data_IF_008976171414
#
_entry.id   IF_008976171414
#
_cell.length_a   1.000
_cell.length_b   1.000
_cell.length_c   1.000
_cell.angle_alpha   90.00
_cell.angle_beta   90.00
_cell.angle_gamma   90.00
#
_symmetry.space_group_name_H-M   'P 1'
#
loop_
_entity.id
_entity.type
_entity.pdbx_description
1 polymer ?
#
# COMPACT_ATOMS: atom_id res chain seq x y z
N UNK A 1 -36.71 12.40 3.49
CA UNK A 1 -37.69 12.32 2.69
C UNK A 1 -38.60 11.17 2.81
N UNK A 2 -39.57 11.24 3.47
CA UNK A 2 -40.21 12.23 3.68
C UNK A 2 -41.68 11.29 4.82
N UNK A 3 -40.81 11.00 5.96
CA UNK A 3 -42.09 10.02 6.82
C UNK A 3 -43.51 10.79 7.17
N UNK A 4 -43.07 12.49 7.62
CA UNK A 4 -44.07 13.24 7.68
C UNK A 4 -45.43 13.44 6.21
N UNK A 5 -44.79 13.03 5.01
CA UNK A 5 -45.47 12.97 3.69
C UNK A 5 -46.43 11.89 3.81
N UNK A 6 -45.82 10.87 4.27
CA UNK A 6 -46.95 9.70 4.34
C UNK A 6 -47.93 9.73 5.39
N UNK A 7 -47.41 10.32 6.64
CA UNK A 7 -48.69 10.29 7.59
C UNK A 7 -49.78 11.62 7.67
N UNK A 8 -49.50 12.68 6.55
CA UNK A 8 -50.31 13.52 6.25
C UNK A 8 -51.36 13.03 5.19
N UNK A 9 -51.52 11.93 4.44
CA UNK A 9 -52.11 11.37 3.52
C UNK A 9 -52.97 10.28 3.98
N UNK A 10 -53.05 9.66 5.10
CA UNK A 10 -53.76 8.81 5.79
C UNK A 10 -54.90 9.89 6.91
N UNK A 11 -54.42 11.38 7.32
CA UNK A 11 -55.17 12.10 7.94
C UNK A 11 -54.50 13.37 7.67
N UNK A 12 -55.25 14.32 7.07
CA UNK A 12 -55.03 15.58 6.25
C UNK A 12 -54.92 16.78 7.68
N UNK A 13 -55.36 16.61 8.85
CA UNK A 13 -55.20 17.16 9.93
C UNK A 13 -53.89 17.10 10.77
N UNK A 14 -53.12 16.08 10.48
CA UNK A 14 -52.19 15.63 11.33
C UNK A 14 -50.99 16.28 11.09
N UNK A 15 -50.23 16.71 12.22
CA UNK A 15 -49.11 18.00 12.24
C UNK A 15 -48.11 17.11 13.45
N UNK A 16 -47.27 16.65 12.58
CA UNK A 16 -45.63 15.36 13.17
C UNK A 16 -44.86 16.56 13.94
N UNK A 17 -44.79 17.74 13.83
CA UNK A 17 -44.09 18.52 14.20
C UNK A 17 -45.15 18.94 15.43
N UNK A 18 -45.88 19.05 15.69
CA UNK A 18 -46.67 19.22 16.91
C UNK A 18 -46.56 18.21 17.97
N UNK A 19 -46.82 16.56 17.42
CA UNK A 19 -46.91 15.81 17.65
C UNK A 19 -45.36 15.27 18.23
N UNK A 20 -44.12 15.51 17.49
CA UNK A 20 -42.92 15.51 17.69
C UNK A 20 -42.38 16.39 19.07
N UNK A 21 -42.79 17.75 18.92
CA UNK A 21 -42.38 18.66 20.13
C UNK A 21 -42.80 18.06 21.25
N UNK A 22 -44.26 17.65 21.40
CA UNK A 22 -45.18 16.53 22.57
C UNK A 22 -43.93 15.87 23.44
N UNK A 23 -43.40 15.04 22.70
CA UNK A 23 -42.95 13.76 22.77
C UNK A 23 -41.15 14.41 23.33
N UNK A 24 -40.82 15.31 22.24
CA UNK A 24 -39.27 15.49 22.58
C UNK A 24 -39.14 16.43 23.87
N UNK A 25 -40.32 17.06 24.35
CA UNK A 25 -40.61 18.01 25.03
C UNK A 25 -40.58 17.21 26.70
N UNK A 26 -41.04 15.88 26.31
CA UNK A 26 -41.38 14.90 27.62
C UNK A 26 -40.25 14.16 27.58
N UNK A 27 -39.25 13.34 26.74
CA UNK A 27 -38.26 13.17 26.57
C UNK A 27 -37.03 13.71 27.86
N UNK A 28 -36.84 14.84 26.91
CA UNK A 28 -35.93 16.13 27.63
C UNK A 28 -36.05 16.33 28.78
N UNK A 29 -37.37 16.38 28.97
CA UNK A 29 -37.64 16.65 31.05
C UNK A 29 -37.53 15.45 31.81
N UNK A 30 -37.57 14.47 31.27
CA UNK A 30 -37.32 13.40 31.98
C UNK A 30 -35.91 13.16 32.29
N UNK A 31 -35.19 12.85 31.51
CA UNK A 31 -33.50 13.21 31.03
C UNK A 31 -32.89 14.44 32.30
N UNK A 32 -33.59 15.31 32.30
CA UNK A 32 -32.90 16.52 33.19
C UNK A 32 -33.58 16.48 34.53
N UNK A 33 -34.24 15.61 34.99
CA UNK A 33 -34.75 14.56 36.38
C UNK A 33 -33.95 14.07 36.95
N UNK A 34 -32.97 13.24 36.11
CA UNK A 34 -32.13 12.42 36.65
C UNK A 34 -31.16 12.79 37.57
N UNK A 35 -30.83 12.65 38.96
CA UNK A 35 -30.19 12.83 39.54
C UNK A 35 -28.16 12.71 39.43
N UNK A 36 -28.58 11.40 38.08
CA UNK A 36 -27.48 10.66 37.44
C UNK A 36 -26.42 12.45 36.96
N UNK A 37 -27.78 13.20 36.15
CA UNK A 37 -26.36 14.26 35.46
C UNK A 37 -25.88 14.86 36.33
N UNK A 38 -25.92 15.21 37.02
CA UNK A 38 -24.85 15.81 38.14
C UNK A 38 -23.47 15.06 38.50
N UNK A 39 -23.91 13.62 39.00
CA UNK A 39 -22.47 12.46 38.40
C UNK A 39 -21.66 12.57 37.32
N UNK A 40 -22.97 12.96 36.17
CA UNK A 40 -22.20 12.72 34.89
C UNK A 40 -21.31 14.12 34.34
N UNK A 41 -22.10 15.05 35.07
CA UNK A 41 -21.13 16.23 35.02
C UNK A 41 -19.95 16.80 36.04
N UNK A 42 -19.93 16.24 37.08
CA UNK A 42 -18.61 16.08 37.98
C UNK A 42 -17.63 15.05 37.05
N UNK A 43 -18.41 13.60 36.43
CA UNK A 43 -17.35 12.75 35.99
C UNK A 43 -16.56 13.08 34.65
N UNK A 44 -17.26 14.38 33.96
CA UNK A 44 -17.38 14.91 33.05
C UNK A 44 -15.86 16.30 33.43
N UNK A 45 -16.34 16.77 34.49
CA UNK A 45 -15.07 17.79 34.56
C UNK A 45 -13.60 17.12 35.62
N UNK A 46 -14.24 16.01 36.06
CA UNK A 46 -12.64 15.35 36.71
C UNK A 46 -12.00 14.74 35.53
N UNK A 47 -12.45 14.14 34.48
CA UNK A 47 -11.88 13.73 33.68
C UNK A 47 -11.11 14.78 32.66
N UNK A 48 -12.10 15.63 32.67
CA UNK A 48 -11.18 16.86 31.92
C UNK A 48 -10.20 17.45 32.55
N UNK A 49 -10.08 17.58 34.12
CA UNK A 49 -9.03 17.45 34.99
C UNK A 49 -7.55 16.94 34.64
N UNK A 50 -7.87 15.34 34.77
CA UNK A 50 -6.86 14.61 34.59
C UNK A 50 -5.96 14.87 33.44
N UNK A 51 -7.17 14.58 32.17
CA UNK A 51 -6.15 15.49 30.64
C UNK A 51 -5.57 17.08 30.60
N UNK A 52 -5.91 17.85 31.53
CA UNK A 52 -5.41 19.37 31.64
C UNK A 52 -3.53 18.58 32.07
N UNK A 53 -3.84 17.73 32.82
CA UNK A 53 -2.73 17.59 33.81
C UNK A 53 -1.94 16.46 33.70
N UNK A 54 -2.11 15.51 32.33
CA UNK A 54 -1.46 14.62 31.82
C UNK A 54 -0.90 14.93 30.58
N UNK A 55 -1.94 16.22 30.21
CA UNK A 55 -1.47 17.02 28.97
C UNK A 55 0.78 17.55 28.95
N UNK A 56 0.91 18.14 29.99
CA UNK A 56 2.23 18.81 29.97
C UNK A 56 3.18 17.61 30.07
N UNK A 57 3.11 16.22 30.12
CA UNK A 57 4.16 14.86 30.74
C UNK A 57 4.28 14.53 29.01
N UNK A 58 2.78 14.34 28.39
CA UNK A 58 2.56 13.95 26.96
C UNK A 58 3.80 14.75 26.37
N UNK A 59 3.16 15.83 26.24
CA UNK A 59 4.24 17.13 25.54
C UNK A 59 5.60 16.84 25.63
N UNK A 60 6.20 16.69 27.20
CA UNK A 60 7.45 16.72 27.34
C UNK A 60 8.07 15.46 27.01
N UNK A 61 7.32 14.23 27.05
CA UNK A 61 8.10 13.02 26.56
C UNK A 61 7.89 13.44 24.99
N UNK A 62 7.19 13.67 24.04
CA UNK A 62 7.23 14.45 22.32
C UNK A 62 8.46 14.95 22.08
N UNK A 63 8.38 15.97 23.16
CA UNK A 63 9.84 17.05 22.80
C UNK A 63 10.75 16.53 23.48
N UNK A 64 11.19 15.57 23.80
CA UNK A 64 12.05 15.16 24.45
C UNK A 64 12.27 13.90 23.54
N UNK A 65 11.48 13.05 22.69
CA UNK A 65 12.07 12.48 21.58
C UNK A 65 12.10 13.28 20.00
N UNK A 66 11.65 14.54 20.34
CA UNK A 66 12.29 15.29 19.40
C UNK A 66 13.58 15.87 19.35
N UNK A 67 14.00 16.25 20.54
CA UNK A 67 15.26 16.40 20.76
C UNK A 67 16.19 15.67 20.50
N UNK A 68 15.75 14.29 21.18
CA UNK A 68 16.74 13.27 21.40
C UNK A 68 16.99 12.70 19.41
N UNK A 69 16.15 13.30 18.73
CA UNK A 69 16.01 12.65 17.45
C UNK A 69 15.54 11.19 16.94
N UNK A 70 15.00 10.49 18.52
CA UNK A 70 14.12 9.30 18.81
C UNK A 70 12.92 8.88 17.93
N UNK A 71 12.66 10.26 17.80
CA UNK A 71 10.78 10.50 16.57
C UNK A 71 11.25 9.61 15.29
N UNK A 72 11.00 8.33 15.49
CA UNK A 72 10.89 7.34 13.88
C UNK A 72 9.22 7.63 13.72
N UNK A 73 9.68 8.68 12.67
CA UNK A 73 8.31 8.96 11.61
C UNK A 73 8.13 7.12 11.36
N UNK A 74 7.09 6.54 10.71
CA UNK A 74 7.06 5.81 10.38
C UNK A 74 6.51 6.02 9.00
N UNK A 75 7.34 6.46 7.99
CA UNK A 75 6.48 6.30 6.98
C UNK A 75 6.79 5.46 5.68
N UNK A 76 5.27 5.29 6.04
CA UNK A 76 4.93 4.18 4.64
C UNK A 76 4.38 4.84 3.70
N UNK A 77 5.54 4.83 2.67
CA UNK A 77 5.27 5.89 1.45
C UNK A 77 4.74 4.97 0.46
N UNK A 78 3.14 4.47 0.24
CA UNK A 78 2.47 4.12 0.19
C UNK A 78 2.42 4.97 -1.89
N UNK A 79 3.16 3.93 -2.53
CA UNK A 79 4.02 4.34 -4.11
C UNK A 79 5.58 3.78 -4.33
N UNK A 80 6.22 4.01 -3.27
CA UNK A 80 7.42 3.03 -3.35
C UNK A 80 7.65 1.96 -3.83
N UNK A 81 6.88 0.76 -3.24
CA UNK A 81 6.34 -0.26 -3.71
C UNK A 81 6.31 -0.51 -5.45
N UNK A 82 5.20 0.33 -5.51
CA UNK A 82 5.22 0.58 -7.24
C UNK A 82 6.03 1.13 -8.31
N UNK A 83 6.93 1.65 -7.98
CA UNK A 83 8.36 2.60 -8.03
C UNK A 83 9.08 1.47 -8.40
N UNK A 84 9.64 0.93 -7.41
CA UNK A 84 10.18 -0.57 -7.30
C UNK A 84 9.79 -1.50 -7.81
N UNK A 85 8.54 -2.08 -7.83
CA UNK A 85 8.42 -3.35 -8.94
C UNK A 85 8.17 -2.87 -10.48
N UNK A 86 7.81 -1.45 -10.83
CA UNK A 86 7.98 -0.86 -12.21
C UNK A 86 9.76 -0.96 -12.68
N UNK A 87 10.33 -0.39 -11.69
CA UNK A 87 11.88 -0.78 -12.02
C UNK A 87 12.49 -2.09 -12.48
N UNK A 88 12.13 -3.01 -11.62
CA UNK A 88 12.45 -4.31 -11.93
C UNK A 88 11.91 -5.23 -13.12
N UNK A 89 10.80 -4.87 -12.91
CA UNK A 89 9.60 -5.11 -14.30
C UNK A 89 10.83 -4.52 -15.50
N UNK A 90 10.83 -3.60 -15.87
CA UNK A 90 11.83 -2.68 -16.88
C UNK A 90 13.33 -3.21 -17.06
N UNK A 91 13.85 -3.32 -15.69
CA UNK A 91 15.29 -4.06 -15.77
C UNK A 91 15.18 -5.28 -16.19
N UNK A 92 13.82 -6.22 -16.04
CA UNK A 92 14.12 -7.54 -16.66
C UNK A 92 14.25 -7.62 -17.82
N UNK A 93 12.76 -6.93 -18.61
CA UNK A 93 12.47 -6.71 -19.77
C UNK A 93 14.10 -6.34 -20.59
N UNK A 94 14.62 -5.31 -20.14
CA UNK A 94 16.37 -4.84 -20.79
C UNK A 94 17.30 -6.09 -20.61
N UNK A 95 17.07 -7.20 -19.32
CA UNK A 95 18.34 -8.04 -19.51
C UNK A 95 18.26 -9.32 -20.56
N UNK A 96 16.52 -9.59 -20.58
CA UNK A 96 15.88 -10.49 -21.79
C UNK A 96 16.66 -10.03 -22.86
N UNK A 97 15.94 -8.62 -23.61
CA UNK A 97 16.99 -8.24 -24.67
C UNK A 97 18.04 -8.13 -25.17
N UNK A 98 18.56 -7.93 -24.14
CA UNK A 98 20.53 -8.09 -24.07
C UNK A 98 20.98 -9.59 -24.39
N UNK A 99 20.21 -10.24 -23.42
CA UNK A 99 20.42 -11.86 -23.80
C UNK A 99 20.13 -12.33 -24.89
N UNK A 100 19.08 -11.91 -25.53
CA UNK A 100 18.37 -12.43 -27.16
C UNK A 100 19.00 -11.26 -27.68
N UNK A 101 19.87 -10.53 -28.05
CA UNK A 101 20.87 -9.79 -28.36
C UNK A 101 22.19 -10.19 -28.85
N UNK A 102 22.86 -10.03 -27.65
CA UNK A 102 23.53 -11.05 -27.89
C UNK A 102 23.97 -13.10 -27.82
N UNK A 103 22.80 -13.75 -27.85
CA UNK A 103 22.86 -14.76 -28.51
C UNK A 103 22.71 -14.54 -30.35
N UNK A 104 22.20 -13.89 -30.55
CA UNK A 104 21.98 -13.49 -32.28
C UNK A 104 23.43 -13.15 -32.93
N UNK A 105 23.71 -12.03 -32.21
CA UNK A 105 25.23 -11.34 -32.39
C UNK A 105 26.35 -12.31 -32.65
N UNK A 106 26.37 -13.43 -31.06
CA UNK A 106 27.13 -14.71 -31.10
C UNK A 106 26.99 -16.05 -31.77
N UNK A 107 25.84 -15.91 -32.26
CA UNK A 107 25.20 -17.01 -33.62
C UNK A 107 26.11 -16.20 -34.91
N UNK A 108 25.80 -14.79 -35.24
CA UNK A 108 26.30 -14.79 -36.61
C UNK A 108 27.72 -14.55 -36.64
N UNK A 109 28.25 -14.42 -35.40
CA UNK A 109 30.11 -14.07 -34.96
C UNK A 109 30.30 -15.75 -35.93
N UNK A 110 29.94 -17.07 -34.92
CA UNK A 110 30.42 -18.04 -34.86
C UNK A 110 30.12 -18.61 -36.27
N UNK A 111 28.93 -18.39 -37.22
CA UNK A 111 28.93 -18.95 -38.36
C UNK A 111 29.62 -17.78 -39.10
N UNK A 112 30.09 -16.76 -39.20
CA UNK A 112 31.47 -15.60 -39.84
C UNK A 112 32.59 -16.57 -39.62
N UNK A 113 32.78 -16.98 -38.37
CA UNK A 113 34.03 -17.59 -37.98
C UNK A 113 34.87 -19.05 -38.65
N UNK A 114 33.66 -19.65 -38.87
CA UNK A 114 33.87 -21.13 -39.55
C UNK A 114 34.18 -20.80 -41.33
N UNK A 115 34.76 -19.91 -41.59
CA UNK A 115 34.81 -19.86 -43.23
C UNK A 115 36.19 -20.25 -43.49
N UNK A 116 37.34 -20.61 -42.37
CA UNK A 116 38.61 -20.52 -42.58
C UNK A 116 39.32 -22.05 -41.35
N UNK A 117 38.50 -22.50 -40.68
CA UNK A 117 39.34 -23.46 -39.23
C UNK A 117 38.58 -25.38 -39.83
N UNK A 118 39.76 -25.77 -39.79
CA UNK A 118 39.84 -27.65 -40.00
C UNK A 118 39.21 -27.97 -38.50
N UNK A 119 38.04 -28.05 -38.46
CA UNK A 119 36.79 -28.83 -37.47
C UNK A 119 36.23 -29.72 -38.10
N UNK A 120 35.66 -30.63 -37.13
CA UNK A 120 34.50 -31.91 -37.49
C UNK A 120 33.57 -30.82 -38.79
N UNK A 121 32.72 -29.67 -38.24
CA UNK A 121 32.13 -28.93 -39.33
C UNK A 121 32.72 -27.72 -40.05
N UNK A 122 33.98 -27.12 -40.10
CA UNK A 122 34.15 -26.20 -40.86
C UNK A 122 34.34 -25.17 -39.63
N UNK A 123 33.77 -25.09 -38.55
CA UNK A 123 34.13 -24.21 -37.69
C UNK A 123 34.93 -24.77 -36.84
N UNK A 124 35.18 -23.60 -35.85
CA UNK A 124 36.28 -23.88 -34.85
C UNK A 124 35.40 -24.42 -33.03
N UNK A 125 35.95 -25.77 -33.10
CA UNK A 125 35.57 -26.33 -32.03
C UNK A 125 35.12 -25.64 -30.63
N UNK A 126 36.03 -25.02 -30.16
CA UNK A 126 36.14 -24.35 -28.85
C UNK A 126 35.08 -23.14 -29.20
N UNK A 127 34.89 -22.55 -30.12
CA UNK A 127 34.21 -21.29 -30.44
C UNK A 127 32.69 -21.84 -30.21
N UNK A 128 32.21 -23.27 -30.77
CA UNK A 128 31.14 -23.66 -30.63
C UNK A 128 30.50 -24.10 -29.17
N UNK A 129 31.35 -24.90 -28.53
CA UNK A 129 31.48 -24.95 -27.46
C UNK A 129 31.37 -24.10 -26.30
N UNK A 130 31.67 -22.54 -26.20
CA UNK A 130 31.36 -21.91 -25.75
C UNK A 130 30.53 -21.24 -25.63
N UNK A 131 29.91 -21.27 -27.08
CA UNK A 131 28.28 -20.23 -27.40
C UNK A 131 27.42 -21.26 -26.90
N UNK A 132 27.45 -22.57 -26.51
CA UNK A 132 26.73 -23.79 -26.55
C UNK A 132 26.71 -22.82 -24.65
N UNK A 133 27.64 -23.36 -24.32
CA UNK A 133 27.90 -23.00 -22.76
C UNK A 133 27.25 -21.42 -22.34
N UNK A 134 27.54 -20.78 -23.04
CA UNK A 134 27.13 -19.12 -22.97
C UNK A 134 25.34 -18.81 -23.05
N UNK A 135 25.22 -20.13 -23.92
CA UNK A 135 23.53 -19.90 -24.07
C UNK A 135 22.90 -20.59 -23.21
N UNK A 136 23.33 -22.07 -22.48
CA UNK A 136 23.12 -22.25 -21.61
C UNK A 136 22.83 -21.56 -19.93
N UNK A 137 23.59 -20.78 -20.05
CA UNK A 137 23.95 -19.94 -18.97
C UNK A 137 23.12 -18.54 -18.78
N UNK A 138 22.62 -17.99 -20.19
CA UNK A 138 21.84 -17.17 -20.78
C UNK A 138 20.48 -17.74 -20.60
N UNK A 139 20.17 -18.98 -20.69
CA UNK A 139 18.68 -19.05 -20.77
C UNK A 139 18.95 -19.53 -18.98
N UNK A 140 19.53 -19.67 -18.11
CA UNK A 140 19.48 -20.30 -16.95
C UNK A 140 18.84 -18.50 -16.43
N UNK A 141 20.14 -17.73 -16.46
CA UNK A 141 19.47 -16.26 -16.04
C UNK A 141 18.14 -15.52 -16.04
N UNK A 142 17.55 -15.95 -17.17
CA UNK A 142 16.37 -15.75 -18.00
C UNK A 142 15.50 -16.46 -16.94
N UNK A 143 15.53 -18.09 -16.50
CA UNK A 143 14.64 -18.64 -15.86
C UNK A 143 14.82 -18.26 -14.28
N UNK A 144 16.21 -17.69 -13.51
CA UNK A 144 16.48 -17.33 -12.56
C UNK A 144 15.65 -15.77 -12.74
N UNK A 145 14.90 -14.80 -13.93
CA UNK A 145 14.72 -13.30 -13.53
C UNK A 145 13.21 -14.13 -12.97
N UNK A 146 12.81 -14.47 -14.22
CA UNK A 146 10.83 -14.84 -14.46
C UNK A 146 10.87 -15.42 -13.05
N UNK A 147 11.62 -16.70 -12.47
CA UNK A 147 11.15 -16.96 -11.56
C UNK A 147 11.48 -16.40 -10.10
N UNK A 148 12.27 -14.96 -10.32
CA UNK A 148 12.56 -13.94 -9.22
C UNK A 148 11.36 -13.51 -9.10
N UNK A 149 10.81 -12.75 -10.06
CA UNK A 149 9.51 -11.96 -9.96
C UNK A 149 8.33 -12.63 -9.15
N UNK A 150 8.10 -13.66 -8.98
CA UNK A 150 7.26 -14.36 -8.59
C UNK A 150 6.70 -14.95 -6.88
N UNK A 151 7.42 -13.64 -6.23
CA UNK A 151 8.01 -13.76 -4.57
C UNK A 151 6.43 -12.81 -4.17
N UNK A 152 5.70 -13.64 -3.29
CA UNK A 152 4.49 -12.43 -3.08
C UNK A 152 6.10 -11.68 -1.72
#
# INVERSE_FOLDING_TARGET
>A
TNIDGICTQLDPDFNFTAAARSYVGRAVRSELRSDNLINEFFRALSSTRTLLFALPEQLERLMRKAVEGTLRAEFKHQGLEDVEASLAQSANRVSIALIVTGSIIGSSVVVSAGKGSHGWFGLPTLGVLGYIVATIFGIWLIVSILKSGRRP
#
